data_IF_828959032645
#
_entry.id   IF_828959032645
#
_cell.length_a   1.000
_cell.length_b   1.000
_cell.length_c   1.000
_cell.angle_alpha   90.00
_cell.angle_beta   90.00
_cell.angle_gamma   90.00
#
_symmetry.space_group_name_H-M   'P 1'
#
loop_
_entity.id
_entity.type
_entity.pdbx_description
1 polymer ?
#
# COMPACT_ATOMS: atom_id res chain seq x y z
N UNK A 1 -54.62 -39.47 -28.54
CA UNK A 1 -53.96 -38.54 -29.20
C UNK A 1 -52.20 -38.56 -29.62
N UNK A 2 -51.80 -39.34 -29.66
CA UNK A 2 -50.12 -39.24 -29.41
C UNK A 2 -50.04 -38.12 -30.58
N UNK A 3 -48.30 -37.49 -30.61
CA UNK A 3 -47.42 -37.36 -31.26
C UNK A 3 -46.07 -36.99 -30.89
N UNK A 4 -45.52 -37.72 -30.91
CA UNK A 4 -44.08 -38.32 -31.01
C UNK A 4 -43.26 -37.00 -31.05
N UNK A 5 -42.75 -36.25 -30.77
CA UNK A 5 -41.13 -35.10 -31.94
C UNK A 5 -39.68 -35.55 -31.00
N UNK A 6 -39.20 -36.10 -32.22
CA UNK A 6 -37.78 -36.91 -32.27
C UNK A 6 -36.82 -36.10 -31.64
N UNK A 7 -35.76 -35.81 -30.85
CA UNK A 7 -34.70 -35.43 -30.91
C UNK A 7 -33.40 -36.00 -31.41
N UNK A 8 -32.98 -34.71 -32.09
CA UNK A 8 -31.61 -35.11 -32.82
C UNK A 8 -30.30 -34.44 -31.99
N UNK A 9 -29.54 -35.11 -31.63
CA UNK A 9 -28.26 -35.20 -31.11
C UNK A 9 -27.73 -35.09 -32.39
N UNK A 10 -26.67 -33.47 -32.37
CA UNK A 10 -25.79 -33.24 -33.27
C UNK A 10 -24.17 -33.63 -32.31
N UNK A 11 -23.75 -34.23 -32.81
CA UNK A 11 -22.26 -34.40 -32.27
C UNK A 11 -21.56 -33.47 -32.80
N UNK A 12 -20.05 -32.42 -32.60
CA UNK A 12 -19.35 -31.98 -32.98
C UNK A 12 -18.01 -32.83 -32.79
N UNK A 13 -17.15 -32.99 -33.54
CA UNK A 13 -15.88 -33.56 -33.80
C UNK A 13 -14.55 -32.75 -33.24
N UNK A 14 -13.99 -32.92 -32.34
CA UNK A 14 -13.00 -32.57 -31.64
C UNK A 14 -11.95 -32.91 -33.22
N UNK A 15 -11.03 -31.93 -32.89
CA UNK A 15 -9.87 -31.52 -34.21
C UNK A 15 -8.55 -31.37 -33.01
N UNK A 16 -8.00 -32.73 -33.29
CA UNK A 16 -6.58 -32.53 -33.10
C UNK A 16 -5.80 -32.01 -33.97
N UNK A 17 -4.63 -31.28 -33.45
CA UNK A 17 -3.65 -30.08 -34.47
C UNK A 17 -2.36 -30.56 -34.17
N UNK A 18 -1.64 -31.57 -35.07
CA UNK A 18 -0.47 -32.33 -34.87
C UNK A 18 0.82 -31.28 -35.60
N UNK A 19 1.61 -31.31 -35.05
CA UNK A 19 3.15 -30.62 -34.98
C UNK A 19 3.04 -30.98 -36.69
N UNK A 20 4.02 -30.51 -38.06
CA UNK A 20 4.64 -31.14 -38.39
C UNK A 20 6.14 -30.20 -38.71
N UNK A 21 7.01 -30.55 -39.14
CA UNK A 21 7.86 -29.99 -39.29
C UNK A 21 7.99 -29.78 -40.43
N UNK A 22 9.77 -28.97 -40.50
CA UNK A 22 10.31 -27.72 -42.07
C UNK A 22 10.89 -28.53 -42.86
N UNK A 23 10.43 -28.21 -43.88
CA UNK A 23 11.46 -27.98 -45.15
C UNK A 23 11.78 -27.24 -45.72
N UNK A 24 12.88 -27.16 -45.94
CA UNK A 24 14.29 -25.78 -46.56
C UNK A 24 13.57 -25.74 -48.20
N UNK A 25 13.37 -24.66 -48.33
CA UNK A 25 13.94 -24.77 -49.91
C UNK A 25 14.39 -23.11 -50.04
N UNK A 26 15.52 -23.43 -50.33
CA UNK A 26 16.43 -22.09 -51.17
C UNK A 26 15.87 -21.52 -52.74
N UNK A 27 15.55 -20.28 -52.51
CA UNK A 27 15.25 -19.39 -53.84
C UNK A 27 15.73 -18.23 -53.28
N UNK A 28 16.66 -17.57 -54.27
CA UNK A 28 17.12 -16.02 -54.41
C UNK A 28 15.57 -15.54 -54.82
N UNK A 29 15.50 -14.21 -54.08
CA UNK A 29 15.55 -13.00 -54.88
C UNK A 29 15.37 -12.08 -54.11
N UNK A 30 16.52 -10.70 -53.78
CA UNK A 30 15.92 -9.15 -53.49
C UNK A 30 15.93 -9.08 -52.09
N UNK A 31 16.87 -8.90 -51.83
CA UNK A 31 16.72 -7.90 -50.03
C UNK A 31 16.02 -7.12 -49.99
N UNK A 32 14.72 -6.65 -49.03
CA UNK A 32 14.43 -6.06 -47.94
C UNK A 32 15.07 -6.40 -46.47
N UNK A 33 15.86 -5.43 -45.65
CA UNK A 33 15.86 -5.99 -44.68
C UNK A 33 14.74 -6.00 -44.23
N UNK A 34 14.08 -7.03 -42.96
CA UNK A 34 12.95 -6.94 -42.24
C UNK A 34 14.11 -6.94 -41.02
N UNK A 35 14.10 -5.58 -40.28
CA UNK A 35 14.80 -5.20 -38.74
C UNK A 35 13.70 -6.23 -38.05
N UNK A 36 14.71 -7.37 -37.19
CA UNK A 36 13.41 -7.77 -35.94
C UNK A 36 13.44 -6.69 -35.51
N UNK A 37 12.36 -6.93 -34.55
CA UNK A 37 12.03 -6.42 -34.12
C UNK A 37 12.37 -7.09 -32.28
N UNK A 38 13.32 -5.92 -31.85
CA UNK A 38 13.68 -6.39 -30.52
C UNK A 38 13.17 -6.60 -29.77
N UNK A 39 12.84 -8.13 -29.01
CA UNK A 39 12.10 -8.58 -28.18
C UNK A 39 12.30 -7.52 -26.90
N UNK A 40 11.54 -7.28 -26.71
CA UNK A 40 11.40 -5.97 -25.08
C UNK A 40 11.36 -6.88 -24.23
N UNK A 41 12.80 -6.84 -23.47
CA UNK A 41 12.73 -7.58 -22.01
C UNK A 41 11.79 -6.60 -21.47
N UNK A 42 10.97 -7.32 -20.41
CA UNK A 42 9.99 -6.87 -19.48
C UNK A 42 10.94 -5.35 -18.94
N UNK A 43 10.76 -4.17 -18.12
CA UNK A 43 11.24 -3.23 -17.99
C UNK A 43 11.71 -3.68 -16.75
N UNK A 44 12.96 -3.49 -16.14
CA UNK A 44 13.24 -3.89 -14.62
C UNK A 44 12.40 -3.10 -13.99
N UNK A 45 11.73 -3.62 -12.80
CA UNK A 45 10.66 -2.96 -11.83
C UNK A 45 11.89 -2.16 -11.27
N UNK A 46 11.78 -0.52 -11.68
CA UNK A 46 13.07 0.36 -11.24
C UNK A 46 12.06 0.63 -9.05
N UNK A 47 13.83 -0.30 -8.60
CA UNK A 47 13.48 -0.09 -7.20
C UNK A 47 13.44 1.46 -6.63
N UNK A 48 11.77 1.86 -5.70
CA UNK A 48 12.11 3.25 -5.21
C UNK A 48 13.29 4.13 -4.91
N UNK A 49 13.26 5.19 -4.93
CA UNK A 49 14.30 6.20 -4.69
C UNK A 49 14.61 6.20 -3.60
N UNK A 50 15.62 5.90 -3.05
CA UNK A 50 16.63 6.83 -1.39
C UNK A 50 15.12 7.84 -1.06
N UNK A 51 15.16 9.06 -2.17
CA UNK A 51 13.83 9.96 -1.25
C UNK A 51 12.96 9.43 -1.05
N UNK A 52 12.54 7.93 -1.84
CA UNK A 52 10.85 8.08 -1.74
C UNK A 52 10.63 7.33 -0.67
N UNK A 53 12.13 6.10 -0.34
CA UNK A 53 12.11 5.68 1.21
C UNK A 53 12.50 6.29 2.46
N UNK A 54 12.97 7.35 1.84
CA UNK A 54 13.18 8.27 3.12
C UNK A 54 11.92 9.34 3.80
N UNK A 55 11.23 9.14 2.41
CA UNK A 55 9.54 9.84 2.44
C UNK A 55 9.04 9.27 3.27
N UNK A 56 8.61 8.25 3.18
CA UNK A 56 7.93 7.25 3.58
C UNK A 56 8.25 6.70 5.19
N UNK A 57 9.85 6.43 5.44
CA UNK A 57 10.78 6.25 6.49
C UNK A 57 9.82 7.44 7.59
N UNK A 58 9.61 8.29 6.95
CA UNK A 58 9.76 9.66 7.84
C UNK A 58 7.71 9.84 8.20
N UNK A 59 7.54 9.98 7.00
CA UNK A 59 5.80 10.11 7.07
C UNK A 59 5.17 8.77 8.04
N UNK A 60 5.45 7.60 7.36
CA UNK A 60 4.57 6.57 8.58
C UNK A 60 5.73 6.17 9.90
N UNK A 61 6.48 5.99 9.87
CA UNK A 61 7.38 6.17 11.09
C UNK A 61 8.51 6.84 11.78
N UNK A 62 8.44 7.92 11.42
CA UNK A 62 8.95 8.85 11.89
C UNK A 62 10.44 8.83 12.34
N UNK A 63 11.17 8.48 11.01
CA UNK A 63 12.32 7.78 10.95
C UNK A 63 13.24 8.81 10.27
N UNK A 64 14.31 9.70 10.77
CA UNK A 64 15.36 10.49 10.15
C UNK A 64 16.37 9.90 9.94
N UNK A 65 17.16 9.28 8.84
CA UNK A 65 17.96 8.73 8.40
C UNK A 65 19.10 9.83 8.54
N UNK A 66 20.29 10.10 9.15
CA UNK A 66 21.17 10.57 9.09
C UNK A 66 22.18 10.69 8.07
N UNK A 67 22.74 11.52 7.63
CA UNK A 67 23.60 10.93 6.40
C UNK A 67 24.63 10.14 6.29
N UNK A 68 25.57 10.16 7.61
CA UNK A 68 26.29 8.95 7.76
C UNK A 68 26.18 8.14 8.87
N UNK A 69 25.00 7.58 8.94
CA UNK A 69 24.44 6.75 10.66
C UNK A 69 25.67 5.85 11.10
N UNK A 70 25.43 5.41 12.59
CA UNK A 70 26.12 4.86 13.18
C UNK A 70 24.92 3.40 13.18
N UNK A 71 26.04 2.37 13.60
CA UNK A 71 25.07 1.58 13.82
C UNK A 71 24.08 0.80 14.46
N UNK A 72 24.14 1.90 15.66
CA UNK A 72 23.21 2.07 16.63
C UNK A 72 21.89 2.56 16.34
N UNK A 73 22.54 3.54 15.42
CA UNK A 73 21.07 4.48 14.94
C UNK A 73 20.41 3.65 14.11
N UNK A 74 21.03 3.09 13.09
CA UNK A 74 20.42 1.92 11.78
C UNK A 74 19.66 0.67 12.68
N UNK A 75 20.08 0.24 13.36
CA UNK A 75 19.77 -0.58 14.36
C UNK A 75 18.35 -0.37 15.04
N UNK A 76 18.15 0.95 15.49
CA UNK A 76 17.40 1.77 16.23
C UNK A 76 15.99 1.72 15.34
N UNK A 77 16.32 2.02 13.99
CA UNK A 77 15.46 2.26 12.86
C UNK A 77 14.66 1.22 12.55
N UNK A 78 15.69 0.14 12.22
CA UNK A 78 15.20 -1.26 11.82
C UNK A 78 14.14 -1.57 13.06
N UNK A 79 14.53 -1.40 14.14
CA UNK A 79 13.25 -1.79 15.39
C UNK A 79 12.05 -0.89 15.00
N UNK A 80 12.47 0.17 15.02
CA UNK A 80 11.09 1.10 14.78
C UNK A 80 10.00 0.36 13.55
N UNK A 81 11.07 0.46 12.61
CA UNK A 81 10.18 0.28 11.34
C UNK A 81 9.69 -1.63 11.27
N UNK A 82 10.12 -1.88 11.84
CA UNK A 82 10.20 -3.49 12.44
C UNK A 82 8.40 -3.60 13.79
N UNK A 83 8.16 -2.47 14.29
CA UNK A 83 7.17 -1.96 14.90
C UNK A 83 7.62 -3.24 16.38
N UNK A 84 9.02 -3.30 16.91
CA UNK A 84 9.56 -4.09 17.32
C UNK A 84 9.26 -3.35 19.30
N UNK A 85 8.41 -3.83 19.91
CA UNK A 85 8.39 -3.43 21.37
C UNK A 85 10.06 -3.11 22.21
N UNK A 86 10.09 -2.69 23.25
CA UNK A 86 10.98 -2.35 23.90
C UNK A 86 11.04 -3.99 24.79
N UNK A 87 12.10 -4.36 24.24
CA UNK A 87 12.26 -5.71 25.15
C UNK A 87 13.37 -5.13 26.12
N UNK A 88 13.24 -4.97 27.34
CA UNK A 88 14.06 -4.84 29.09
C UNK A 88 14.10 -6.15 29.56
N UNK A 89 13.38 -7.32 29.11
CA UNK A 89 13.43 -8.30 30.13
C UNK A 89 14.27 -9.98 29.74
N UNK A 90 15.47 -9.59 30.26
CA UNK A 90 16.27 -10.96 29.61
C UNK A 90 17.77 -10.24 30.12
N UNK A 91 18.69 -11.00 30.35
CA UNK A 91 19.82 -11.25 30.31
C UNK A 91 20.14 -10.39 28.95
N UNK A 92 21.35 -9.51 29.51
CA UNK A 92 21.92 -8.55 28.47
C UNK A 92 22.82 -9.68 27.46
N UNK A 93 22.55 -9.52 25.98
CA UNK A 93 23.36 -10.43 24.83
C UNK A 93 24.44 -9.52 24.35
N UNK A 94 24.56 -8.37 24.76
CA UNK A 94 25.45 -7.74 24.45
C UNK A 94 26.94 -7.04 25.65
N UNK A 95 27.87 -7.21 25.12
CA UNK A 95 28.87 -6.99 26.25
C UNK A 95 29.26 -5.62 26.08
N UNK A 96 28.98 -4.72 25.27
CA UNK A 96 29.59 -2.88 25.35
C UNK A 96 28.29 -1.94 25.31
N UNK A 97 27.09 -2.63 25.70
CA UNK A 97 25.85 -2.33 25.58
C UNK A 97 25.62 -1.71 27.13
N UNK A 98 25.06 -0.62 27.59
CA UNK A 98 24.51 -0.86 29.04
C UNK A 98 22.67 -0.55 28.81
N UNK A 99 21.92 -0.38 29.76
CA UNK A 99 20.44 -0.40 29.98
C UNK A 99 20.04 0.62 29.73
N UNK A 100 20.86 1.85 29.75
CA UNK A 100 20.75 3.53 29.17
C UNK A 100 21.54 4.22 27.82
N UNK A 101 21.93 3.17 27.62
CA UNK A 101 22.25 3.50 25.97
C UNK A 101 21.25 3.16 24.90
N UNK A 102 21.41 4.45 24.19
CA UNK A 102 20.28 4.23 23.07
C UNK A 102 19.78 3.36 22.35
N UNK A 103 20.86 2.77 22.28
CA UNK A 103 20.52 1.60 21.08
C UNK A 103 20.33 0.59 21.42
N UNK A 104 20.39 -0.13 23.54
CA UNK A 104 20.34 -1.41 24.06
C UNK A 104 18.88 -1.99 24.05
N UNK A 105 17.36 -0.96 24.25
CA UNK A 105 16.61 -1.99 23.78
C UNK A 105 15.99 -2.50 22.37
N UNK A 106 16.52 -1.99 21.57
CA UNK A 106 16.57 -2.25 20.01
C UNK A 106 17.39 -3.41 19.88
N UNK A 107 18.64 -3.16 20.21
CA UNK A 107 19.83 -4.57 19.97
C UNK A 107 19.17 -5.75 20.60
N UNK A 108 18.07 -5.72 21.69
CA UNK A 108 17.77 -6.63 22.84
C UNK A 108 16.59 -7.16 21.67
N UNK A 109 16.23 -6.61 21.70
CA UNK A 109 14.73 -7.15 20.80
C UNK A 109 14.69 -7.77 18.86
N UNK A 110 16.57 -6.92 18.31
CA UNK A 110 16.31 -7.45 17.15
C UNK A 110 17.49 -8.25 17.28
N UNK A 111 17.90 -8.77 18.44
CA UNK A 111 18.61 -9.93 18.86
C UNK A 111 17.71 -11.56 19.68
N UNK A 112 16.65 -11.03 19.99
CA UNK A 112 15.35 -12.05 20.09
C UNK A 112 14.52 -12.10 19.05
N UNK A 113 14.68 -11.50 17.76
CA UNK A 113 14.32 -11.98 16.52
C UNK A 113 15.10 -12.44 15.51
N UNK A 114 16.86 -12.67 16.47
CA UNK A 114 17.62 -13.38 15.42
C UNK A 114 18.15 -12.65 14.56
N UNK A 115 17.76 -11.24 14.05
CA UNK A 115 18.49 -10.63 13.55
C UNK A 115 19.96 -10.32 13.66
N UNK A 116 20.58 -9.66 15.14
CA UNK A 116 21.74 -9.66 15.89
C UNK A 116 21.71 -10.94 16.59
N UNK A 117 23.15 -11.17 16.39
CA UNK A 117 23.59 -12.60 17.03
C UNK A 117 23.96 -12.16 18.78
N UNK A 118 24.28 -10.81 19.54
CA UNK A 118 24.78 -10.78 19.97
C UNK A 118 26.23 -10.60 20.49
N UNK A 119 27.06 -10.66 21.43
CA UNK A 119 28.11 -10.18 21.63
C UNK A 119 28.70 -8.76 21.54
N UNK A 120 29.57 -8.24 20.69
CA UNK A 120 30.31 -7.42 20.81
C UNK A 120 29.24 -6.15 19.39
N UNK A 121 28.69 -4.88 19.59
CA UNK A 121 27.74 -4.09 19.13
C UNK A 121 28.48 -2.90 18.09
N UNK A 122 29.19 -2.52 18.98
CA UNK A 122 29.97 -1.31 18.48
C UNK A 122 29.15 -0.27 17.81
N UNK A 123 27.80 -0.22 18.90
CA UNK A 123 26.91 1.23 18.44
C UNK A 123 27.33 2.97 17.80
N UNK A 124 27.99 2.82 18.02
CA UNK A 124 28.68 4.23 17.99
C UNK A 124 29.58 4.11 16.80
N UNK A 125 30.14 3.18 16.34
CA UNK A 125 30.79 2.77 15.20
C UNK A 125 29.87 3.23 13.97
N UNK A 126 30.73 3.65 12.57
CA UNK A 126 30.14 4.08 11.62
C UNK A 126 29.37 2.76 11.01
N UNK A 127 28.24 2.77 10.24
CA UNK A 127 27.66 1.95 9.47
C UNK A 127 28.26 1.70 8.20
N UNK A 128 28.73 0.14 8.48
CA UNK A 128 28.99 -0.54 7.15
C UNK A 128 28.23 -0.94 6.11
N UNK A 129 28.36 -0.69 4.82
CA UNK A 129 27.81 -1.37 3.74
C UNK A 129 27.36 -2.63 4.01
N UNK A 130 28.12 -3.38 4.26
CA UNK A 130 28.03 -5.04 4.72
C UNK A 130 27.53 -5.37 5.87
N UNK A 131 27.51 -4.86 6.82
CA UNK A 131 26.88 -4.80 8.58
C UNK A 131 25.37 -4.29 7.84
N UNK A 132 25.06 -3.14 7.34
CA UNK A 132 23.48 -2.88 6.95
C UNK A 132 23.02 -3.92 5.87
N UNK A 133 23.55 -4.53 5.68
CA UNK A 133 23.42 -5.50 4.39
C UNK A 133 22.63 -6.73 4.88
N UNK A 134 23.47 -7.35 5.89
CA UNK A 134 23.38 -8.50 6.82
C UNK A 134 22.49 -8.31 8.19
N UNK A 135 22.18 -6.79 8.70
CA UNK A 135 20.80 -6.83 9.35
C UNK A 135 20.05 -6.85 8.52
N UNK A 136 19.79 -5.79 7.47
CA UNK A 136 18.73 -6.15 6.67
C UNK A 136 18.01 -7.16 6.29
N UNK A 137 19.05 -8.12 5.47
CA UNK A 137 18.33 -9.42 5.06
C UNK A 137 18.02 -10.15 6.12
N UNK A 138 18.22 -10.17 7.18
CA UNK A 138 18.01 -11.10 8.43
C UNK A 138 16.32 -10.21 8.89
N UNK A 139 16.08 -9.11 9.01
CA UNK A 139 15.24 -8.73 9.39
C UNK A 139 13.86 -9.04 8.18
N UNK A 140 14.22 -9.17 6.86
CA UNK A 140 13.78 -9.04 5.97
C UNK A 140 13.47 -10.62 5.50
N UNK A 141 13.82 -11.73 6.95
CA UNK A 141 13.43 -12.59 7.06
C UNK A 141 14.12 -14.01 6.02
N UNK A 142 15.14 -13.22 5.36
CA UNK A 142 15.81 -14.12 3.89
C UNK A 142 16.94 -14.88 4.63
N UNK A 143 17.03 -14.75 5.76
CA UNK A 143 18.19 -16.01 6.02
C UNK A 143 18.54 -17.44 5.65
N UNK A 144 17.47 -18.44 6.03
CA UNK A 144 17.29 -19.39 5.80
C UNK A 144 17.46 -19.72 4.16
N UNK A 145 16.98 -19.21 3.11
CA UNK A 145 17.38 -19.14 2.15
C UNK A 145 18.62 -18.55 1.34
N UNK A 146 19.59 -17.53 2.50
CA UNK A 146 20.83 -17.52 2.45
C UNK A 146 22.12 -18.34 2.60
N UNK A 147 21.17 -19.38 2.97
CA UNK A 147 21.95 -20.48 3.64
C UNK A 147 21.88 -22.07 3.44
N UNK A 148 20.92 -21.85 2.05
CA UNK A 148 20.83 -22.65 0.93
C UNK A 148 21.96 -22.56 -0.29
N UNK A 149 22.78 -21.53 -0.39
CA UNK A 149 23.77 -20.78 -1.65
C UNK A 149 24.68 -21.55 -1.74
N UNK A 150 24.42 -22.52 -2.96
CA UNK A 150 25.67 -23.11 -3.15
C UNK A 150 26.48 -22.43 -3.89
N UNK A 151 28.25 -23.05 -3.57
CA UNK A 151 29.12 -21.64 -3.86
C UNK A 151 29.12 -21.14 -5.59
N UNK A 152 29.04 -22.33 -6.01
CA UNK A 152 28.56 -21.47 -8.07
C UNK A 152 27.58 -19.99 -7.58
N UNK A 153 26.83 -20.27 -6.94
CA UNK A 153 25.54 -19.21 -6.91
C UNK A 153 26.43 -17.79 -6.39
N UNK A 154 26.59 -18.32 -4.97
CA UNK A 154 27.30 -17.58 -4.14
C UNK A 154 28.29 -16.38 -5.62
N UNK A 155 29.30 -17.23 -5.91
CA UNK A 155 30.23 -16.69 -7.36
C UNK A 155 29.83 -15.89 -7.66
N UNK A 156 28.75 -16.29 -8.68
CA UNK A 156 27.75 -15.42 -9.48
C UNK A 156 26.98 -14.20 -9.14
N UNK A 157 26.60 -14.51 -7.94
CA UNK A 157 25.96 -13.11 -7.35
C UNK A 157 26.96 -12.02 -6.64
N UNK A 158 28.14 -12.44 -6.50
CA UNK A 158 29.26 -11.48 -5.36
C UNK A 158 29.84 -10.77 -6.74
N UNK A 159 29.86 -11.78 -8.32
CA UNK A 159 30.46 -10.89 -9.39
C UNK A 159 29.89 -9.50 -9.83
N UNK A 160 28.25 -9.32 -9.10
CA UNK A 160 27.83 -8.21 -9.58
C UNK A 160 28.34 -7.00 -8.50
N UNK A 161 29.02 -7.15 -7.86
CA UNK A 161 29.68 -6.36 -7.22
C UNK A 161 30.99 -6.05 -7.59
N UNK A 162 31.31 -6.83 -8.02
CA UNK A 162 32.85 -6.81 -8.34
C UNK A 162 33.78 -7.59 -7.54
N UNK A 163 33.18 -8.64 -6.48
CA UNK A 163 33.59 -9.41 -5.41
C UNK A 163 34.23 -10.68 -5.97
N UNK A 164 35.61 -10.96 -5.50
CA UNK A 164 35.65 -12.44 -6.00
C UNK A 164 35.50 -13.57 -4.46
N UNK A 165 35.15 -14.31 -4.89
CA UNK A 165 35.03 -15.72 -3.91
C UNK A 165 34.86 -17.27 -4.96
N UNK A 166 35.32 -18.09 -4.34
CA UNK A 166 36.30 -18.00 -2.73
C UNK A 166 37.55 -17.53 -2.83
N UNK A 167 38.13 -17.02 -1.37
CA UNK A 167 39.39 -16.55 -1.57
C UNK A 167 39.70 -14.91 -0.64
N UNK A 168 38.64 -14.39 -0.94
CA UNK A 168 38.49 -12.82 -0.39
C UNK A 168 38.35 -13.17 1.30
N UNK A 169 39.38 -12.86 2.24
CA UNK A 169 39.52 -13.13 3.25
C UNK A 169 38.83 -11.80 4.20
N UNK A 170 37.68 -11.44 3.44
CA UNK A 170 36.74 -10.13 4.29
C UNK A 170 35.74 -11.20 4.26
N UNK A 171 35.34 -12.42 3.76
CA UNK A 171 34.12 -12.96 3.90
C UNK A 171 34.05 -14.44 4.12
N UNK A 172 33.80 -14.51 5.21
CA UNK A 172 33.14 -15.93 5.70
C UNK A 172 31.91 -16.54 4.98
N UNK A 173 31.93 -18.17 5.08
CA UNK A 173 31.16 -18.84 3.76
C UNK A 173 29.61 -18.12 4.08
N UNK A 174 29.30 -17.61 5.70
CA UNK A 174 28.03 -17.50 6.13
C UNK A 174 27.46 -15.53 5.21
N UNK A 175 28.64 -15.02 5.61
CA UNK A 175 28.62 -13.54 4.96
C UNK A 175 28.45 -13.57 3.71
N UNK A 176 29.16 -14.65 2.72
CA UNK A 176 29.23 -14.35 1.37
C UNK A 176 28.03 -14.91 0.83
N UNK A 177 27.02 -16.08 1.81
CA UNK A 177 25.76 -16.22 1.37
C UNK A 177 24.63 -15.39 1.68
N UNK A 178 24.71 -14.65 2.65
CA UNK A 178 23.76 -13.33 2.99
C UNK A 178 24.04 -12.33 1.93
N UNK A 179 25.44 -11.84 1.69
CA UNK A 179 25.61 -10.86 0.73
C UNK A 179 24.87 -11.50 -0.68
N UNK A 180 25.21 -12.38 -1.10
CA UNK A 180 24.89 -13.36 -2.12
C UNK A 180 23.38 -13.54 -2.28
N UNK A 181 22.64 -13.94 -1.42
CA UNK A 181 21.41 -13.69 -1.35
C UNK A 181 20.40 -12.31 -1.20
N UNK A 182 20.90 -11.13 -0.76
CA UNK A 182 20.72 -10.12 -0.76
C UNK A 182 20.83 -9.28 -1.90
N UNK A 183 21.87 -9.89 -2.92
CA UNK A 183 21.77 -9.60 -4.75
C UNK A 183 20.81 -9.89 -4.97
N UNK A 184 20.70 -11.45 -5.25
CA UNK A 184 20.03 -11.89 -6.14
C UNK A 184 18.43 -11.97 -5.74
N UNK A 185 18.24 -11.55 -4.31
CA UNK A 185 16.31 -11.10 -4.47
C UNK A 185 15.90 -9.67 -4.50
N UNK A 186 17.44 -9.06 -4.77
CA UNK A 186 16.81 -7.55 -4.75
C UNK A 186 16.99 -6.74 -4.01
N UNK A 187 17.29 -7.39 -2.46
CA UNK A 187 17.03 -6.88 -1.16
C UNK A 187 17.92 -5.04 -0.74
N UNK A 188 19.40 -5.92 -1.84
CA UNK A 188 20.31 -4.86 -2.24
C UNK A 188 19.78 -4.02 -3.37
N UNK A 189 19.74 -3.25 -3.50
CA UNK A 189 18.96 -2.56 -5.06
C UNK A 189 20.43 -2.62 -6.02
N UNK A 190 19.98 -2.35 -6.83
CA UNK A 190 20.90 -2.85 -8.36
C UNK A 190 21.90 -1.61 -8.56
N UNK A 191 21.33 -0.52 -8.34
CA UNK A 191 21.66 0.73 -8.40
C UNK A 191 22.88 0.91 -7.44
N UNK A 192 23.27 0.17 -6.41
CA UNK A 192 24.24 0.03 -5.22
C UNK A 192 25.33 -0.80 -5.71
N UNK A 193 25.20 -1.89 -6.76
CA UNK A 193 25.76 -3.07 -7.14
C UNK A 193 27.34 -2.33 -7.21
N UNK A 194 27.64 -1.39 -8.30
CA UNK A 194 28.88 -0.72 -8.93
C UNK A 194 29.80 0.40 -7.49
N UNK A 195 28.97 0.66 -6.68
CA UNK A 195 29.44 1.60 -5.66
C UNK A 195 29.59 0.94 -3.96
N UNK A 196 29.31 -0.47 -4.23
CA UNK A 196 29.14 -1.15 -2.57
C UNK A 196 30.28 -2.09 -2.51
N UNK A 197 30.99 -1.32 -1.45
CA UNK A 197 32.53 -2.22 -1.05
C UNK A 197 31.84 -2.49 0.68
N UNK A 198 32.66 -3.54 0.88
CA UNK A 198 33.24 -4.28 2.10
C UNK A 198 34.05 -3.44 2.71
N UNK A 199 33.40 -3.24 4.29
CA UNK A 199 34.09 -2.62 5.15
C UNK A 199 33.41 -0.87 4.94
N UNK A 200 33.00 -0.29 4.10
CA UNK A 200 33.14 1.20 3.27
C UNK A 200 31.64 1.68 4.20
N UNK A 201 31.95 2.63 4.89
CA UNK A 201 31.09 3.55 5.18
C UNK A 201 29.52 3.68 4.58
N UNK A 202 28.50 3.30 5.17
CA UNK A 202 27.16 3.45 4.36
C UNK A 202 26.71 4.79 4.53
N UNK A 203 26.18 5.25 3.49
CA UNK A 203 25.41 6.64 3.24
C UNK A 203 24.30 6.64 3.81
N UNK A 204 23.55 7.18 4.21
CA UNK A 204 21.90 7.46 4.99
C UNK A 204 20.83 7.16 3.68
N UNK A 205 21.67 7.65 2.39
CA UNK A 205 20.68 6.83 0.88
C UNK A 205 20.53 5.22 0.85
N UNK A 206 21.77 4.80 1.07
CA UNK A 206 22.06 3.62 1.12
C UNK A 206 21.13 2.47 2.21
N UNK A 207 21.28 3.40 3.45
CA UNK A 207 20.82 2.78 4.68
C UNK A 207 18.90 3.40 4.31
N UNK A 208 18.85 3.97 4.10
CA UNK A 208 17.15 4.48 3.24
C UNK A 208 16.21 2.96 2.39
N UNK A 209 17.42 2.95 1.57
CA UNK A 209 17.51 2.08 0.56
C UNK A 209 16.90 0.48 1.10
N UNK A 210 18.13 0.14 2.02
CA UNK A 210 18.35 -1.29 2.48
C UNK A 210 16.39 -0.99 3.81
N UNK A 211 16.64 -0.30 4.56
CA UNK A 211 15.28 -0.24 5.02
C UNK A 211 13.98 -0.24 4.68
N UNK A 212 14.16 0.40 3.68
CA UNK A 212 12.64 0.82 2.45
C UNK A 212 12.62 -0.89 2.00
N UNK A 213 13.60 -2.04 1.60
CA UNK A 213 13.34 -3.08 1.21
C UNK A 213 13.15 -3.94 1.88
N UNK A 214 13.36 -3.83 3.38
CA UNK A 214 13.01 -4.44 3.92
C UNK A 214 11.50 -4.43 4.26
N UNK A 215 11.05 -3.32 4.68
CA UNK A 215 9.66 -2.90 4.69
C UNK A 215 8.94 -3.81 3.19
N UNK A 216 9.29 -2.93 2.37
CA UNK A 216 8.81 -3.96 1.12
C UNK A 216 9.06 -5.71 1.02
N UNK A 217 9.79 -6.45 1.41
CA UNK A 217 9.74 -8.02 1.98
C UNK A 217 8.89 -8.05 3.02
N UNK A 218 8.44 -7.28 4.07
CA UNK A 218 7.48 -7.71 4.88
C UNK A 218 5.96 -7.24 4.96
N UNK A 219 6.10 -6.27 3.42
CA UNK A 219 4.70 -5.72 3.04
C UNK A 219 3.94 -4.70 3.47
N UNK A 220 5.07 -3.79 4.41
CA UNK A 220 4.88 -3.12 4.92
C UNK A 220 5.13 -1.69 4.12
N UNK A 221 5.70 -1.59 3.10
CA UNK A 221 5.76 -0.70 2.18
C UNK A 221 4.38 -0.25 1.65
N UNK A 222 4.38 0.87 0.66
CA UNK A 222 3.65 0.81 -0.41
C UNK A 222 2.50 -0.42 -0.83
N UNK A 223 1.17 -0.60 -0.53
CA UNK A 223 0.45 -1.60 -1.51
C UNK A 223 -0.51 -0.92 -2.06
N UNK A 224 -0.20 -2.17 -3.43
CA UNK A 224 -0.68 -1.96 -4.59
C UNK A 224 -1.30 -3.17 -5.32
N UNK A 225 -2.43 -2.92 -5.95
CA UNK A 225 -2.86 -4.15 -7.26
C UNK A 225 -1.91 -3.69 -8.69
N UNK A 226 -1.83 -2.54 -8.74
CA UNK A 226 -1.12 -2.26 -10.25
C UNK A 226 -1.16 -1.29 -10.59
N UNK A 227 -0.72 -0.56 -11.76
CA UNK A 227 -0.61 1.12 -12.07
C UNK A 227 -2.09 1.21 -13.17
N UNK A 228 -2.32 2.06 -13.00
CA UNK A 228 -3.75 2.41 -14.50
C UNK A 228 -3.26 2.05 -15.74
N UNK A 229 -2.01 1.92 -16.25
CA UNK A 229 -1.19 1.80 -17.43
C UNK A 229 -1.33 0.20 -17.33
N UNK A 230 -1.48 -0.71 -16.49
CA UNK A 230 -1.05 -2.26 -16.63
C UNK A 230 -2.15 -2.29 -17.21
N UNK A 231 -1.83 -3.63 -18.84
CA UNK A 231 -2.96 -4.36 -18.92
C UNK A 231 -4.15 -5.09 -17.98
N UNK A 232 -3.66 -5.64 -17.36
CA UNK A 232 -4.41 -6.74 -16.31
C UNK A 232 -5.08 -6.04 -15.19
N UNK A 233 -5.01 -4.92 -15.36
CA UNK A 233 -4.77 -3.85 -14.06
C UNK A 233 -7.16 -4.03 -13.68
N UNK A 234 -7.88 -4.09 -14.60
CA UNK A 234 -9.67 -4.47 -14.55
C UNK A 234 -9.10 -5.85 -14.22
N UNK A 235 -8.65 -7.08 -14.35
CA UNK A 235 -8.63 -8.05 -13.63
C UNK A 235 -8.43 -8.19 -12.21
N UNK A 236 -7.53 -7.60 -12.02
CA UNK A 236 -6.90 -7.48 -10.45
C UNK A 236 -8.14 -6.76 -9.47
N UNK A 237 -8.58 -5.44 -9.53
CA UNK A 237 -9.52 -4.78 -9.99
C UNK A 237 -11.03 -5.44 -9.12
N UNK A 238 -11.05 -6.05 -10.30
CA UNK A 238 -12.22 -6.94 -10.14
C UNK A 238 -12.08 -8.22 -8.79
N UNK A 239 -11.22 -8.96 -8.82
CA UNK A 239 -10.42 -10.16 -8.11
C UNK A 239 -10.21 -9.18 -6.57
N UNK A 240 -9.80 -8.28 -6.38
CA UNK A 240 -10.02 -7.26 -4.91
C UNK A 240 -10.95 -7.36 -4.73
N UNK A 241 -11.92 -6.55 -5.84
CA UNK A 241 -13.53 -6.19 -5.06
C UNK A 241 -14.24 -7.41 -4.24
N UNK A 242 -13.82 -8.60 -5.41
CA UNK A 242 -14.79 -9.65 -5.06
C UNK A 242 -14.55 -10.78 -3.65
N UNK A 243 -13.13 -10.53 -3.41
CA UNK A 243 -12.59 -10.51 -2.45
C UNK A 243 -12.90 -10.75 -1.17
N UNK A 244 -13.38 -9.21 -1.27
CA UNK A 244 -13.45 -7.99 -0.23
C UNK A 244 -14.98 -8.87 0.65
N UNK A 245 -14.79 -9.21 2.07
CA UNK A 245 -15.19 -9.39 3.11
C UNK A 245 -16.11 -7.82 3.63
N UNK A 246 -17.27 -7.92 4.57
CA UNK A 246 -17.89 -6.81 5.33
C UNK A 246 -16.82 -6.72 6.62
N UNK A 247 -16.15 -5.63 6.85
CA UNK A 247 -15.54 -5.89 8.11
C UNK A 247 -16.69 -4.83 8.98
N UNK A 248 -16.51 -5.97 9.96
CA UNK A 248 -17.51 -6.00 11.61
C UNK A 248 -16.30 -5.99 12.32
N UNK A 249 -16.02 -4.90 13.64
CA UNK A 249 -15.12 -5.12 14.63
C UNK A 249 -16.08 -4.49 15.91
N UNK A 250 -16.78 -5.68 16.29
CA UNK A 250 -17.67 -5.24 17.26
C UNK A 250 -17.26 -4.23 18.70
N UNK A 251 -16.19 -4.36 19.05
CA UNK A 251 -15.40 -3.16 20.42
C UNK A 251 -15.54 -1.96 19.34
N UNK A 252 -15.08 -1.59 17.85
CA UNK A 252 -14.68 -0.59 17.61
C UNK A 252 -16.43 -0.10 17.48
N UNK A 253 -17.67 -1.02 16.59
CA UNK A 253 -19.04 -0.28 16.02
C UNK A 253 -19.92 -0.28 17.39
N UNK A 254 -19.19 -1.13 19.08
CA UNK A 254 -20.05 -0.46 20.11
C UNK A 254 -19.96 1.21 20.68
N UNK A 255 -18.49 1.71 20.66
CA UNK A 255 -18.57 3.08 20.04
C UNK A 255 -18.96 3.55 19.37
N UNK A 256 -19.30 3.72 18.02
CA UNK A 256 -18.92 4.20 17.01
C UNK A 256 -20.64 4.50 16.79
N UNK A 257 -21.37 3.48 17.16
CA UNK A 257 -23.00 3.05 17.15
C UNK A 257 -23.63 4.23 17.87
N UNK A 258 -23.03 3.84 19.21
CA UNK A 258 -23.50 4.67 20.09
C UNK A 258 -23.68 6.06 20.26
N UNK A 259 -22.05 6.51 19.34
CA UNK A 259 -21.71 7.84 19.01
C UNK A 259 -23.06 8.42 18.11
N UNK A 260 -23.24 7.62 16.82
CA UNK A 260 -24.27 7.84 16.28
C UNK A 260 -25.87 8.21 16.81
N UNK A 261 -26.24 7.26 17.50
CA UNK A 261 -27.59 7.30 18.76
C UNK A 261 -27.49 8.79 19.46
N UNK A 262 -26.28 9.28 19.87
CA UNK A 262 -26.19 10.29 20.60
C UNK A 262 -26.38 11.86 19.86
N UNK A 263 -26.43 11.46 17.85
CA UNK A 263 -25.98 12.43 17.53
C UNK A 263 -24.74 13.51 17.14
N UNK A 264 -23.59 12.80 17.94
CA UNK A 264 -22.39 12.80 18.30
C UNK A 264 -21.34 12.98 16.78
N UNK A 265 -21.66 12.07 16.11
CA UNK A 265 -21.17 11.66 14.80
C UNK A 265 -22.76 11.73 13.53
N UNK A 266 -22.29 11.91 12.26
CA UNK A 266 -23.18 11.96 10.95
C UNK A 266 -22.73 10.33 10.54
N UNK A 267 -21.83 9.53 10.45
CA UNK A 267 -21.38 8.50 9.81
C UNK A 267 -19.87 7.99 10.32
N UNK A 268 -19.46 6.66 10.21
CA UNK A 268 -18.10 6.38 10.66
C UNK A 268 -17.74 5.51 9.26
N UNK A 269 -16.65 5.06 8.96
CA UNK A 269 -16.21 3.87 7.94
C UNK A 269 -15.31 3.25 8.55
N UNK A 270 -15.34 1.92 8.57
CA UNK A 270 -14.64 0.56 9.12
C UNK A 270 -13.53 0.38 8.02
N UNK A 271 -12.26 0.06 8.57
CA UNK A 271 -11.69 -0.36 7.62
C UNK A 271 -10.65 -1.12 8.27
N UNK A 272 -9.58 -2.25 7.81
CA UNK A 272 -8.05 -2.75 7.81
C UNK A 272 -7.09 -1.93 7.55
N UNK A 273 -6.26 -1.93 8.08
CA UNK A 273 -4.87 -1.06 7.94
C UNK A 273 -3.60 -2.07 7.12
N UNK A 274 -4.16 -3.59 7.26
CA UNK A 274 -3.55 -4.47 6.09
C UNK A 274 -3.67 -3.89 4.54
N UNK A 275 -4.68 -3.45 4.21
CA UNK A 275 -5.23 -2.91 2.81
C UNK A 275 -4.81 -1.35 2.61
N UNK A 276 -4.65 -0.33 3.81
CA UNK A 276 -3.66 0.51 2.97
C UNK A 276 -2.97 0.66 2.55
N UNK A 277 -3.28 1.59 1.40
CA UNK A 277 -2.18 1.66 0.25
C UNK A 277 -0.83 2.70 0.69
N UNK A 278 -1.23 3.40 1.81
CA UNK A 278 0.44 3.71 2.23
C UNK A 278 1.31 4.52 1.16
N UNK A 279 0.12 4.86 0.66
CA UNK A 279 0.93 5.86 -1.06
C UNK A 279 1.77 7.81 -0.06
N UNK A 280 2.59 8.34 -0.69
CA UNK A 280 2.46 9.21 -0.62
C UNK A 280 1.20 10.51 -0.56
N UNK A 281 1.55 10.91 0.68
CA UNK A 281 0.33 11.97 0.71
C UNK A 281 0.37 12.91 -0.59
N UNK A 282 1.17 13.24 -0.82
CA UNK A 282 1.25 14.61 -1.59
C UNK A 282 1.09 14.50 -2.87
N UNK A 283 0.97 12.74 -3.41
CA UNK A 283 0.70 12.34 -4.88
C UNK A 283 0.13 11.48 -4.80
N UNK A 284 -0.81 11.30 -3.97
CA UNK A 284 -1.84 10.66 -3.90
C UNK A 284 -3.58 11.23 -3.33
N UNK A 285 -4.50 10.37 -4.10
CA UNK A 285 -6.19 10.83 -3.67
C UNK A 285 -6.63 9.81 -4.08
N UNK A 286 -8.06 9.62 -3.09
CA UNK A 286 -8.86 8.42 -2.64
C UNK A 286 -10.26 9.00 -3.11
N UNK A 287 -10.72 7.80 -3.65
CA UNK A 287 -12.14 8.06 -3.83
C UNK A 287 -13.20 7.10 -3.47
N UNK A 288 -13.74 6.90 -2.50
CA UNK A 288 -14.90 6.32 -2.68
C UNK A 288 -16.46 5.45 -2.89
N UNK A 289 -16.55 4.34 -3.01
CA UNK A 289 -17.60 4.18 -3.59
C UNK A 289 -18.57 2.57 -3.06
N UNK A 290 -19.97 2.12 -3.83
CA UNK A 290 -20.07 0.93 -3.11
C UNK A 290 -19.61 0.25 -4.82
N UNK A 291 -19.91 0.93 -5.94
CA UNK A 291 -20.67 0.35 -7.05
C UNK A 291 -18.79 0.35 -7.74
N UNK A 292 -18.52 -1.38 -7.93
CA UNK A 292 -16.83 -0.79 -8.53
C UNK A 292 -17.07 -0.86 -10.03
N UNK A 293 -17.92 -0.68 -10.74
CA UNK A 293 -18.13 -0.02 -12.32
C UNK A 293 -17.61 1.16 -12.25
N UNK A 294 -17.64 1.91 -11.26
CA UNK A 294 -17.36 3.41 -11.01
C UNK A 294 -15.58 3.27 -11.22
N UNK A 295 -15.06 2.77 -10.23
CA UNK A 295 -13.84 1.94 -10.02
C UNK A 295 -12.98 1.51 -11.16
N UNK A 296 -13.95 1.23 -12.32
CA UNK A 296 -13.70 0.83 -14.00
C UNK A 296 -13.42 1.80 -14.40
N UNK A 297 -14.48 2.60 -14.33
CA UNK A 297 -15.11 3.72 -15.57
C UNK A 297 -13.64 4.66 -15.02
N UNK A 298 -13.47 4.87 -13.48
CA UNK A 298 -12.18 6.13 -13.42
C UNK A 298 -11.23 5.81 -14.19
N UNK A 299 -10.46 3.96 -13.60
CA UNK A 299 -9.42 4.25 -14.60
C UNK A 299 -9.42 4.00 -16.00
N UNK A 300 -10.13 3.41 -16.42
CA UNK A 300 -10.66 4.07 -18.43
C UNK A 300 -10.52 5.34 -17.97
N UNK A 301 -10.95 6.30 -17.54
CA UNK A 301 -10.64 7.75 -17.90
C UNK A 301 -9.10 7.99 -17.85
N UNK A 302 -8.63 7.63 -16.76
CA UNK A 302 -7.23 8.30 -16.20
C UNK A 302 -6.39 7.94 -17.57
N UNK A 303 -6.74 6.98 -18.03
CA UNK A 303 -6.14 6.18 -19.31
C UNK A 303 -6.51 6.84 -20.85
N UNK A 304 -6.79 6.99 -20.97
CA UNK A 304 -7.73 8.09 -22.02
C UNK A 304 -7.00 9.98 -21.99
N UNK A 305 -7.07 10.33 -20.66
CA UNK A 305 -6.44 11.48 -20.41
C UNK A 305 -4.83 11.07 -20.18
N UNK A 306 -4.15 9.81 -19.95
CA UNK A 306 -3.12 10.39 -20.22
C UNK A 306 -2.38 10.06 -19.08
N UNK A 307 -3.06 9.84 -17.93
CA UNK A 307 -2.57 9.82 -16.39
C UNK A 307 -2.30 8.66 -15.71
N UNK A 308 -0.94 8.38 -15.48
CA UNK A 308 -0.69 7.29 -14.52
C UNK A 308 -0.61 7.18 -13.73
N UNK A 309 -1.15 6.03 -12.81
CA UNK A 309 -0.86 6.14 -10.93
C UNK A 309 -0.66 4.81 -10.54
N UNK A 310 -0.71 4.72 -9.44
CA UNK A 310 -0.48 3.41 -8.62
C UNK A 310 -1.89 3.36 -8.44
N UNK A 311 -2.33 2.00 -8.16
CA UNK A 311 -3.96 1.84 -7.65
C UNK A 311 -3.88 1.04 -6.62
N UNK A 312 -4.64 1.22 -5.61
CA UNK A 312 -4.94 0.24 -4.75
C UNK A 312 -6.33 -0.14 -4.16
N UNK A 313 -6.96 -0.61 -4.11
CA UNK A 313 -8.58 -0.97 -3.28
C UNK A 313 -8.36 -1.46 -1.90
N UNK A 314 -9.34 -0.61 -1.40
CA UNK A 314 -9.01 -0.85 0.09
C UNK A 314 -10.85 -0.87 0.47
N UNK A 315 -11.34 -2.33 1.12
CA UNK A 315 -12.27 -2.42 1.19
C UNK A 315 -12.73 -1.84 2.43
N UNK A 316 -14.19 -0.84 3.11
CA UNK A 316 -14.16 -0.76 4.17
C UNK A 316 -15.70 -0.72 4.54
N UNK A 317 -16.44 -0.48 5.04
CA UNK A 317 -17.92 -0.46 5.64
C UNK A 317 -17.93 0.62 6.30
N UNK A 318 -19.29 0.75 5.66
CA UNK A 318 -19.49 2.96 6.15
C UNK A 318 -20.96 2.66 6.84
N UNK A 319 -21.38 3.49 7.89
CA UNK A 319 -22.61 3.74 8.12
C UNK A 319 -22.81 5.56 8.27
N UNK A 320 -23.52 5.55 7.71
CA UNK A 320 -23.83 6.88 7.79
C UNK A 320 -24.91 7.77 7.73
N UNK A 321 -26.04 8.38 8.56
CA UNK A 321 -27.19 9.26 8.01
C UNK A 321 -27.76 9.55 6.59
N UNK A 322 -28.89 8.71 6.27
CA UNK A 322 -29.50 8.69 5.31
C UNK A 322 -30.23 9.51 5.23
N UNK A 323 -30.34 10.62 4.59
CA UNK A 323 -31.28 11.95 4.19
C UNK A 323 -32.63 11.48 3.63
N UNK A 324 -33.25 11.78 3.72
CA UNK A 324 -34.94 11.53 3.18
C UNK A 324 -35.18 12.51 1.69
N UNK A 325 -34.21 13.28 1.52
CA UNK A 325 -33.82 14.44 0.10
C UNK A 325 -33.32 13.31 -0.90
N UNK A 326 -32.33 12.31 -0.50
CA UNK A 326 -32.28 11.21 -1.49
C UNK A 326 -32.94 10.17 -2.05
N UNK A 327 -34.50 10.49 -1.44
CA UNK A 327 -35.33 9.31 -1.87
C UNK A 327 -35.41 8.06 -1.69
N UNK A 328 -36.61 7.17 -1.68
CA UNK A 328 -36.15 5.47 -1.13
C UNK A 328 -35.17 5.18 -1.44
N UNK A 329 -34.94 4.41 -0.30
CA UNK A 329 -32.99 3.81 -0.28
C UNK A 329 -33.37 2.21 -1.25
N UNK A 330 -32.71 1.70 -1.68
CA UNK A 330 -32.85 0.29 -2.62
C UNK A 330 -32.12 -0.67 -1.33
N UNK A 331 -32.59 -1.50 -1.11
CA UNK A 331 -32.07 -2.45 0.25
C UNK A 331 -31.89 -3.71 -0.50
N UNK A 332 -30.59 -3.84 -0.42
CA UNK A 332 -29.55 -4.85 -0.69
C UNK A 332 -28.97 -5.80 0.32
N UNK A 333 -27.97 -7.17 0.08
CA UNK A 333 -27.53 -7.52 0.73
C UNK A 333 -26.41 -7.15 1.50
N UNK A 334 -25.30 -5.97 0.63
CA UNK A 334 -24.30 -4.88 1.17
C UNK A 334 -25.09 -3.40 0.86
N UNK A 335 -26.11 -3.14 1.17
CA UNK A 335 -26.78 -1.99 1.21
C UNK A 335 -27.90 -2.03 2.39
N UNK A 336 -28.08 -1.11 3.43
CA UNK A 336 -29.14 -1.32 3.62
C UNK A 336 -29.38 0.00 4.74
N UNK A 337 -30.95 0.04 4.87
CA UNK A 337 -31.50 1.42 5.56
C UNK A 337 -32.04 1.07 6.70
N UNK A 338 -31.63 1.70 7.97
CA UNK A 338 -32.78 1.55 9.19
C UNK A 338 -32.63 2.80 10.27
N UNK A 339 -33.98 2.63 10.62
CA UNK A 339 -34.20 3.75 11.54
C UNK A 339 -33.52 2.94 12.98
N UNK A 340 -32.75 4.22 13.46
CA UNK A 340 -32.09 4.00 14.98
C UNK A 340 -33.27 4.34 16.20
N UNK A 341 -32.56 4.35 17.13
CA UNK A 341 -33.49 4.80 18.91
C UNK A 341 -33.96 6.09 19.05
N UNK A 342 -32.72 7.29 17.92
CA UNK A 342 -32.75 8.26 17.56
C UNK A 342 -33.95 8.89 16.21
N UNK A 343 -34.30 8.44 16.20
CA UNK A 343 -35.25 8.37 15.07
C UNK A 343 -34.34 8.43 13.65
N UNK A 344 -32.94 8.66 13.83
CA UNK A 344 -32.21 8.75 12.32
C UNK A 344 -32.77 7.61 11.87
N UNK A 345 -32.52 7.46 10.31
CA UNK A 345 -31.72 6.65 9.07
C UNK A 345 -30.66 6.21 9.17
N UNK A 346 -30.52 5.72 9.25
CA UNK A 346 -28.28 4.94 9.28
C UNK A 346 -28.51 3.64 7.73
N UNK A 347 -27.73 4.79 6.91
CA UNK A 347 -27.50 3.50 5.99
C UNK A 347 -25.95 2.69 6.54
N UNK A 348 -26.14 1.42 6.00
CA UNK A 348 -25.11 0.29 6.22
C UNK A 348 -24.36 0.14 5.12
N UNK A 349 -23.41 0.08 4.46
CA UNK A 349 -22.56 0.00 3.24
C UNK A 349 -21.68 -0.66 3.92
N UNK A 350 -21.92 -1.93 2.38
CA UNK A 350 -20.40 -2.49 2.01
C UNK A 350 -19.80 -1.34 0.89
N UNK A 351 -18.62 -1.06 0.73
CA UNK A 351 -18.31 -0.15 -0.60
C UNK A 351 -16.64 0.09 -0.16
N UNK A 352 -15.99 0.32 -0.89
CA UNK A 352 -14.50 0.44 -1.08
C UNK A 352 -13.96 1.78 -1.27
N UNK A 353 -12.69 2.16 -0.75
CA UNK A 353 -11.80 3.24 -1.30
C UNK A 353 -10.71 2.64 -2.46
N UNK A 354 -10.82 3.48 -3.55
CA UNK A 354 -10.11 3.16 -4.60
C UNK A 354 -9.04 4.11 -4.42
N UNK A 355 -7.43 4.01 -3.96
CA UNK A 355 -6.23 5.09 -3.69
C UNK A 355 -5.28 4.83 -5.24
N UNK A 356 -5.12 6.19 -5.56
CA UNK A 356 -4.40 6.41 -6.65
C UNK A 356 -3.16 7.07 -5.98
N UNK A 357 -1.59 6.91 -6.48
CA UNK A 357 -0.47 7.49 -5.90
C UNK A 357 -0.35 8.01 -7.66
N UNK A 358 -0.32 9.33 -8.09
CA UNK A 358 0.35 9.72 -8.97
C UNK A 358 2.25 9.79 -9.34
N UNK A 359 2.75 9.72 -10.57
CA UNK A 359 3.94 9.88 -10.76
C UNK A 359 4.48 11.54 -10.33
N UNK A 360 3.97 12.48 -10.06
CA UNK A 360 4.10 14.08 -10.13
C UNK A 360 2.98 14.33 -9.66
N UNK A 361 2.86 15.55 -8.70
CA UNK A 361 2.11 16.32 -7.95
C UNK A 361 1.41 17.07 -9.09
N UNK A 362 2.04 17.58 -10.60
CA UNK A 362 1.32 18.03 -11.89
C UNK A 362 -0.19 17.38 -11.88
N UNK A 363 0.41 15.59 -12.16
CA UNK A 363 -0.16 14.42 -12.92
C UNK A 363 -1.63 14.80 -11.84
N UNK A 364 -1.34 14.58 -10.48
CA UNK A 364 -2.39 14.71 -9.35
C UNK A 364 -3.12 16.07 -9.54
N UNK A 365 -2.76 16.83 -9.65
CA UNK A 365 -3.59 18.53 -9.83
C UNK A 365 -4.76 18.59 -10.92
N UNK A 366 -3.86 18.16 -12.18
CA UNK A 366 -4.31 17.87 -13.79
C UNK A 366 -5.19 16.89 -13.54
N UNK A 367 -5.47 15.79 -12.24
CA UNK A 367 -6.71 14.72 -12.26
C UNK A 367 -7.94 15.61 -11.73
N UNK A 368 -7.97 16.47 -10.89
CA UNK A 368 -8.81 17.22 -10.36
C UNK A 368 -9.58 18.36 -11.95
N UNK A 369 -8.98 18.63 -12.58
CA UNK A 369 -9.64 19.24 -13.65
C UNK A 369 -10.34 18.20 -14.73
N UNK A 370 -10.11 17.64 -14.94
CA UNK A 370 -10.28 15.88 -15.27
C UNK A 370 -11.62 15.30 -14.53
N UNK A 371 -11.80 15.37 -13.63
CA UNK A 371 -12.98 14.79 -12.74
C UNK A 371 -14.13 15.89 -13.23
N UNK A 372 -13.59 17.28 -12.79
CA UNK A 372 -14.56 18.10 -12.84
C UNK A 372 -15.55 18.38 -14.12
N UNK A 373 -14.70 17.89 -14.99
CA UNK A 373 -15.31 18.09 -16.09
C UNK A 373 -16.36 16.62 -16.62
N UNK A 374 -15.99 15.54 -16.31
CA UNK A 374 -17.02 14.37 -16.05
C UNK A 374 -17.95 14.23 -15.31
N UNK A 375 -17.41 14.13 -13.93
CA UNK A 375 -17.95 13.91 -12.53
C UNK A 375 -19.26 15.27 -12.13
N UNK A 376 -20.37 15.16 -12.84
CA UNK A 376 -20.96 16.67 -12.83
C UNK A 376 -22.57 16.03 -12.09
N UNK A 377 -22.13 16.04 -10.58
CA UNK A 377 -23.52 16.03 -9.88
C UNK A 377 -24.25 17.18 -10.02
N UNK A 378 -25.17 16.42 -10.17
CA UNK A 378 -26.84 17.95 -10.07
C UNK A 378 -26.80 18.82 -10.77
N UNK A 379 -25.72 18.13 -12.17
CA UNK A 379 -25.64 19.82 -13.24
C UNK A 379 -26.69 19.84 -14.17
N UNK A 380 -27.67 20.38 -14.02
CA UNK A 380 -28.57 20.44 -15.06
C UNK A 380 -28.40 20.43 -16.60
N UNK A 381 -27.30 20.87 -16.85
CA UNK A 381 -26.63 21.02 -18.19
C UNK A 381 -25.82 19.91 -18.58
N UNK A 382 -26.19 18.42 -17.59
CA UNK A 382 -25.09 17.35 -18.00
C UNK A 382 -26.11 16.06 -18.88
N UNK A 383 -26.47 17.24 -20.30
CA UNK A 383 -26.92 16.30 -21.47
C UNK A 383 -25.48 15.28 -21.64
N UNK A 384 -25.91 14.45 -22.11
CA UNK A 384 -24.63 13.02 -22.59
C UNK A 384 -23.77 12.91 -22.25
N UNK A 385 -23.62 13.31 -20.42
CA UNK A 385 -22.04 12.94 -19.41
C UNK A 385 -22.65 11.89 -18.71
N UNK A 386 -22.36 11.25 -18.64
CA UNK A 386 -22.34 9.95 -17.18
C UNK A 386 -22.47 10.60 -15.85
N UNK A 387 -23.35 11.74 -15.92
CA UNK A 387 -23.85 12.51 -14.90
C UNK A 387 -24.26 11.49 -13.70
N UNK A 388 -25.31 10.19 -13.95
CA UNK A 388 -26.03 9.60 -12.97
C UNK A 388 -25.28 8.65 -12.37
N UNK A 389 -24.11 8.04 -13.53
CA UNK A 389 -23.08 7.10 -13.17
C UNK A 389 -21.75 7.95 -12.14
N UNK A 390 -21.50 9.08 -12.06
CA UNK A 390 -20.04 9.42 -11.38
C UNK A 390 -21.18 10.28 -10.48
N UNK A 391 -22.07 9.94 -9.90
CA UNK A 391 -22.55 10.36 -9.12
C UNK A 391 -22.09 10.57 -7.32
N UNK A 392 -21.58 11.09 -6.51
CA UNK A 392 -20.81 11.54 -5.38
C UNK A 392 -19.92 10.83 -5.41
N UNK A 393 -18.59 10.69 -5.81
CA UNK A 393 -18.00 9.32 -5.11
C UNK A 393 -17.57 10.87 -4.52
N UNK A 394 -17.11 9.95 -2.43
CA UNK A 394 -15.90 11.01 -2.09
C UNK A 394 -14.71 10.94 -2.61
N UNK A 395 -14.27 11.83 -3.24
CA UNK A 395 -13.28 12.49 -3.27
C UNK A 395 -12.47 12.76 -1.92
N UNK A 396 -11.09 12.65 -1.75
CA UNK A 396 -10.38 12.94 -0.33
C UNK A 396 -8.66 13.05 -0.70
N UNK A 397 -8.02 13.87 0.45
CA UNK A 397 -6.77 14.18 -0.12
C UNK A 397 -6.30 14.04 1.35
N UNK A 398 -4.79 13.82 1.87
CA UNK A 398 -4.52 14.25 3.13
C UNK A 398 -3.50 15.26 2.79
N UNK A 399 -3.65 16.12 1.89
CA UNK A 399 -3.08 17.13 1.53
C UNK A 399 -3.73 17.94 1.07
N UNK A 400 -3.87 19.27 0.91
CA UNK A 400 -4.46 20.26 0.88
C UNK A 400 -4.65 20.49 -1.24
N UNK A 401 -5.84 19.99 -1.76
CA UNK A 401 -6.27 20.61 -2.96
C UNK A 401 -7.04 21.75 -3.79
N UNK A 402 -7.14 22.60 -4.40
CA UNK A 402 -7.65 23.41 -4.70
C UNK A 402 -9.36 23.44 -4.80
N UNK A 403 -10.53 23.75 -4.78
CA UNK A 403 -11.43 23.50 -4.56
C UNK A 403 -12.05 22.57 -3.09
N UNK A 404 -11.26 21.77 -2.59
CA UNK A 404 -11.30 21.06 -1.57
C UNK A 404 -11.14 21.53 -0.25
N UNK A 405 -12.82 21.58 0.59
CA UNK A 405 -12.71 21.80 1.81
C UNK A 405 -12.00 21.04 3.52
N UNK A 406 -11.40 21.89 3.75
CA UNK A 406 -10.69 20.76 5.25
C UNK A 406 -11.62 20.52 6.15
N UNK A 407 -11.42 19.32 6.61
CA UNK A 407 -12.25 18.75 7.53
C UNK A 407 -11.18 17.82 8.46
N UNK A 408 -12.21 17.12 9.38
CA UNK A 408 -11.15 16.64 10.67
C UNK A 408 -11.65 15.16 10.43
N UNK A 409 -10.77 14.00 10.74
CA UNK A 409 -11.01 12.64 10.98
C UNK A 409 -10.68 12.39 12.68
N UNK A 410 -11.70 11.56 13.23
CA UNK A 410 -11.28 11.05 14.23
C UNK A 410 -11.37 9.42 14.49
N UNK A 411 -10.18 8.87 14.38
CA UNK A 411 -9.70 7.62 14.85
C UNK A 411 -9.84 6.89 15.44
N UNK A 412 -10.25 5.78 15.77
CA UNK A 412 -10.14 4.44 16.81
C UNK A 412 -9.57 3.42 16.45
N UNK A 413 -8.53 2.76 16.70
CA UNK A 413 -8.16 1.63 16.34
C UNK A 413 -8.24 0.54 17.52
N UNK A 414 -8.39 -0.84 16.47
CA UNK A 414 -8.63 -2.37 17.38
C UNK A 414 -7.87 -3.35 16.71
N UNK A 415 -6.75 -3.38 16.82
CA UNK A 415 -5.79 -4.42 16.47
C UNK A 415 -5.22 -3.68 14.89
N UNK A 416 -5.31 -4.47 13.87
CA UNK A 416 -5.52 -3.76 13.01
C UNK A 416 -6.62 -3.48 11.50
N UNK A 417 -7.76 -2.96 12.85
CA UNK A 417 -8.77 -2.75 12.75
C UNK A 417 -9.00 -0.96 12.92
N UNK A 418 -9.71 -0.13 11.82
CA UNK A 418 -10.02 1.16 12.36
C UNK A 418 -11.50 1.73 12.34
N UNK A 419 -11.87 2.57 13.04
CA UNK A 419 -12.87 3.54 12.58
C UNK A 419 -12.50 4.63 12.44
N UNK A 420 -13.49 5.64 11.14
CA UNK A 420 -12.51 6.65 11.40
C UNK A 420 -14.08 7.33 11.17
N UNK A 421 -14.25 8.43 12.37
CA UNK A 421 -15.56 9.11 12.31
C UNK A 421 -14.91 11.00 11.83
N UNK A 422 -15.83 11.07 10.40
CA UNK A 422 -15.71 12.54 9.42
C UNK A 422 -16.00 13.33 10.19
N UNK A 423 -15.51 15.10 10.90
CA UNK A 423 -16.63 16.06 10.94
C UNK A 423 -15.62 17.34 10.54
N UNK A 424 -16.91 18.11 10.85
CA UNK A 424 -16.21 20.14 10.53
C UNK A 424 -14.80 19.64 11.11
N UNK A 425 -13.73 20.78 10.78
CA UNK A 425 -12.66 20.56 11.78
C UNK A 425 -13.33 21.39 13.36
N UNK A 426 -13.71 22.15 13.14
CA UNK A 426 -14.32 22.95 14.74
C UNK A 426 -14.87 21.75 15.57
N UNK A 427 -15.48 21.07 15.48
CA UNK A 427 -15.90 19.73 15.99
C UNK A 427 -15.20 18.92 16.59
N UNK A 428 -13.52 18.78 15.97
CA UNK A 428 -13.18 17.57 16.24
C UNK A 428 -12.84 17.39 17.65
N UNK A 429 -12.70 18.40 18.76
CA UNK A 429 -12.45 18.58 19.71
C UNK A 429 -13.73 18.21 20.54
N UNK A 430 -14.72 18.23 20.33
CA UNK A 430 -16.49 17.74 20.97
C UNK A 430 -16.13 16.07 20.61
N UNK A 431 -16.42 15.85 19.83
CA UNK A 431 -16.24 14.62 19.06
C UNK A 431 -15.50 13.58 19.71
N UNK A 432 -13.70 13.89 19.94
CA UNK A 432 -12.80 13.15 20.41
C UNK A 432 -13.71 13.15 21.68
N UNK A 433 -13.80 13.91 22.35
CA UNK A 433 -14.45 13.86 24.10
C UNK A 433 -15.48 13.15 24.26
N UNK A 434 -16.50 13.29 23.19
CA UNK A 434 -17.39 12.47 23.58
C UNK A 434 -17.04 11.25 23.34
N UNK A 435 -16.70 10.85 22.70
CA UNK A 435 -15.84 9.12 22.16
C UNK A 435 -15.49 8.81 23.42
N UNK A 436 -14.65 9.62 23.61
CA UNK A 436 -13.84 8.99 25.30
C UNK A 436 -14.94 9.03 26.72
N UNK A 437 -15.97 9.78 26.41
CA UNK A 437 -16.91 9.48 27.14
C UNK A 437 -17.11 7.78 26.96
N UNK A 438 -17.76 8.06 25.95
CA UNK A 438 -18.89 6.62 25.63
C UNK A 438 -17.46 5.01 25.84
N UNK A 439 -16.25 5.93 26.23
CA UNK A 439 -15.31 4.65 26.17
C UNK A 439 -14.07 5.18 26.77
N UNK A 440 -13.92 5.44 28.17
CA UNK A 440 -12.57 6.14 28.49
C UNK A 440 -11.07 5.60 28.77
N UNK A 441 -11.30 4.53 27.79
CA UNK A 441 -9.77 3.94 27.63
C UNK A 441 -9.80 4.10 26.08
N UNK A 442 -10.26 4.56 25.03
CA UNK A 442 -10.28 4.78 23.52
C UNK A 442 -9.70 5.99 23.46
N UNK A 443 -8.40 5.20 22.27
CA UNK A 443 -7.54 6.28 22.16
C UNK A 443 -7.53 7.05 20.79
N UNK A 444 -8.06 7.95 20.98
CA UNK A 444 -8.52 8.96 19.32
C UNK A 444 -7.58 9.99 19.25
N UNK A 445 -7.12 9.40 17.77
CA UNK A 445 -6.11 10.21 16.78
C UNK A 445 -7.17 10.92 15.95
N UNK A 446 -6.87 12.05 16.05
CA UNK A 446 -7.50 13.42 14.85
C UNK A 446 -6.26 13.79 14.09
N UNK A 447 -7.19 13.90 13.16
CA UNK A 447 -6.23 14.15 11.86
C UNK A 447 -6.90 15.03 10.59
N UNK A 448 -6.40 15.63 9.95
CA UNK A 448 -7.02 16.23 8.75
C UNK A 448 -7.06 15.94 8.15
N UNK A 449 -8.28 16.14 6.23
CA UNK A 449 -8.03 15.61 5.23
C UNK A 449 -8.45 16.80 4.75
N UNK A 450 -8.72 16.83 3.30
CA UNK A 450 -9.72 17.04 2.45
C UNK A 450 -10.44 16.79 1.06
N UNK A 451 -11.75 17.17 1.45
CA UNK A 451 -12.91 16.63 0.75
C UNK A 451 -13.16 17.08 -0.50
N UNK A 452 -14.02 17.04 -1.16
CA UNK A 452 -14.65 17.32 -2.44
C UNK A 452 -16.13 18.08 -1.95
N UNK A 453 -16.19 19.14 -2.82
CA UNK A 453 -17.30 20.07 -1.90
C UNK A 453 -18.74 19.50 -1.68
N UNK A 454 -19.26 18.11 -2.30
CA UNK A 454 -20.92 17.54 -1.80
C UNK A 454 -20.36 16.87 -0.32
N UNK A 455 -19.17 16.29 -0.13
CA UNK A 455 -18.94 15.60 1.08
C UNK A 455 -18.80 17.14 2.27
N UNK A 456 -18.57 17.69 2.16
CA UNK A 456 -18.25 18.91 3.19
C UNK A 456 -19.68 19.74 3.60
N UNK A 457 -20.65 19.39 1.85
CA UNK A 457 -21.96 20.10 2.05
C UNK A 457 -22.85 19.06 3.00
N UNK A 458 -22.75 17.76 2.99
CA UNK A 458 -23.45 16.44 3.46
C UNK A 458 -22.76 16.96 5.52
N UNK A 459 -22.01 17.13 5.56
CA UNK A 459 -21.58 17.65 7.24
C UNK A 459 -21.91 18.76 7.78
N UNK A 460 -22.46 19.81 6.77
CA UNK A 460 -23.56 21.14 6.72
C UNK A 460 -24.29 20.60 7.46
N UNK A 461 -24.97 19.24 6.84
CA UNK A 461 -26.43 19.09 6.65
C UNK A 461 -27.13 19.20 5.34
N UNK A 462 -26.55 19.67 4.54
CA UNK A 462 -26.93 19.56 3.25
C UNK A 462 -27.29 18.20 2.08
N UNK A 463 -27.95 18.20 1.22
CA UNK A 463 -28.11 16.53 0.54
C UNK A 463 -27.20 16.85 -1.03
N UNK A 464 -27.13 18.00 -1.31
CA UNK A 464 -26.34 18.40 -2.58
C UNK A 464 -24.74 18.82 -2.91
#
# INVERSE_FOLDING_TARGET
MHRSVNKKKTLFPLAAISLSAALLYSGLYGGTAVRAEAVTTPAAVSSPSAAAYKAFLQNQYKIELPAAPTKGEFIQDVAKALKLGNSSAGENRFNDLKPEDPAYAAAQALAEKGVLSGGTLQAVAPLTEDAAVYIALKAADLKELAYTYPEAKIQSALRKLGIDYPGNPKLSLQAAQELAAAVDTGLLPAAWHSSFGLGDAASGDFAADLLGSVLSFKGAYKHTIGSVADADIFAKLYQAYQTQDLIQVKELQAIVDEALKLNLITGYNLKDSRYSANFDPKLSLTYGHDDITHAVQLIGLLRSEGLNAKVQLEPKTSAFVYLKEWGEPKQTDSYKVVQIENGNYIAYAKEYDIAFEFDTAEQKAKFQDVIFQYAKKNSEDAKGLIASSWWQPLYYSFTPIDAYKEISNNKLTEGHYYAQTFSLSDKTGEIASGLQKIHPDAKVESYRFWVDEPFYNYLLGGYK
#
